data_IF_890349598160
#
_entry.id   IF_890349598160
#
_cell.length_a   1.000
_cell.length_b   1.000
_cell.length_c   1.000
_cell.angle_alpha   90.00
_cell.angle_beta   90.00
_cell.angle_gamma   90.00
#
_symmetry.space_group_name_H-M   'P 1'
#
loop_
_entity.id
_entity.type
_entity.pdbx_description
1 polymer ?
#
# COMPACT_ATOMS: atom_id res chain seq x y z
N UNK A 1 -17.48 8.09 0.71
CA UNK A 1 -16.01 8.10 1.50
C UNK A 1 -15.34 9.01 0.55
N UNK A 2 -13.95 9.28 1.18
CA UNK A 2 -12.82 10.62 0.31
C UNK A 2 -11.49 9.44 -0.13
N UNK A 3 -11.32 9.65 -1.31
CA UNK A 3 -9.78 9.15 -1.59
C UNK A 3 -8.85 10.08 -0.97
N UNK A 4 -7.96 8.68 -0.42
CA UNK A 4 -6.67 8.91 0.28
C UNK A 4 -5.54 8.93 -0.03
N UNK A 5 -4.24 9.72 -0.01
CA UNK A 5 -3.06 9.16 -0.44
C UNK A 5 -2.21 9.49 0.45
N UNK A 6 -0.96 9.18 0.24
CA UNK A 6 0.14 8.96 1.16
C UNK A 6 1.61 9.23 -0.07
N UNK A 7 2.54 10.04 0.96
CA UNK A 7 4.14 10.24 0.62
C UNK A 7 4.86 10.98 1.08
N UNK A 8 5.82 9.96 1.32
CA UNK A 8 6.77 10.32 2.34
C UNK A 8 7.59 11.51 2.66
N UNK A 9 7.51 12.29 3.56
CA UNK A 9 7.82 13.77 3.51
C UNK A 9 9.48 14.00 3.61
N UNK A 10 10.07 13.78 2.42
CA UNK A 10 11.84 13.80 2.31
C UNK A 10 11.76 15.14 1.48
N UNK A 11 12.40 15.80 1.01
CA UNK A 11 13.04 17.49 0.36
C UNK A 11 12.67 17.13 -0.78
N UNK A 12 12.88 16.31 -1.63
CA UNK A 12 12.14 16.18 -2.82
C UNK A 12 10.43 15.71 -2.69
N UNK A 13 10.21 15.02 -2.00
CA UNK A 13 8.96 14.63 -2.29
C UNK A 13 7.41 16.28 -1.63
N UNK A 14 8.51 17.08 -0.80
CA UNK A 14 7.27 17.97 -0.49
C UNK A 14 7.46 18.92 -1.64
N UNK A 15 8.02 18.97 -3.20
CA UNK A 15 8.27 19.92 -4.26
C UNK A 15 7.20 19.04 -5.14
N UNK A 16 7.22 17.81 -5.27
CA UNK A 16 6.07 16.86 -5.59
C UNK A 16 4.68 17.20 -4.75
N UNK A 17 4.72 17.08 -3.87
CA UNK A 17 3.01 17.72 -2.80
C UNK A 17 2.81 18.84 -3.32
N UNK A 18 3.83 20.03 -3.51
CA UNK A 18 3.52 21.12 -3.87
C UNK A 18 2.74 20.72 -5.15
N UNK A 19 3.45 20.39 -6.33
CA UNK A 19 2.82 20.48 -7.50
C UNK A 19 1.20 19.53 -7.24
N UNK A 20 1.32 18.59 -6.66
CA UNK A 20 -0.15 18.44 -6.90
C UNK A 20 -1.66 19.09 -6.16
N UNK A 21 -0.78 19.72 -5.07
CA UNK A 21 -1.55 20.65 -4.31
C UNK A 21 -2.07 21.48 -5.62
N UNK A 22 -1.36 22.26 -6.21
CA UNK A 22 -1.61 23.66 -6.93
C UNK A 22 -2.17 22.79 -8.50
N UNK A 23 -1.95 21.76 -8.48
CA UNK A 23 -2.82 20.96 -10.03
C UNK A 23 -4.00 21.03 -9.35
N UNK A 24 -4.26 20.10 -8.25
CA UNK A 24 -5.72 20.45 -7.49
C UNK A 24 -6.42 21.40 -7.27
N UNK A 25 -6.03 22.50 -6.56
CA UNK A 25 -6.32 24.04 -6.59
C UNK A 25 -6.39 24.34 -8.04
N UNK A 26 -5.97 24.42 -8.98
CA UNK A 26 -6.43 24.97 -10.58
C UNK A 26 -7.28 24.09 -10.85
N UNK A 27 -7.56 23.10 -10.79
CA UNK A 27 -9.02 22.14 -11.14
C UNK A 27 -10.29 21.91 -10.65
N UNK A 28 -10.11 22.84 -9.09
CA UNK A 28 -11.20 23.40 -8.24
C UNK A 28 -11.58 21.84 -7.63
N UNK A 29 -10.80 20.90 -7.44
CA UNK A 29 -10.90 19.78 -6.56
C UNK A 29 -10.12 20.29 -5.46
N UNK A 30 -10.49 21.05 -4.08
CA UNK A 30 -9.44 21.53 -2.92
C UNK A 30 -9.40 19.66 -2.09
N UNK A 31 -8.15 19.28 -2.06
CA UNK A 31 -7.77 18.56 -1.27
C UNK A 31 -7.34 18.70 0.04
N UNK A 32 -7.16 18.34 1.36
CA UNK A 32 -7.22 18.43 2.52
C UNK A 32 -5.61 18.08 2.94
N UNK A 33 -4.95 18.73 3.28
CA UNK A 33 -3.40 18.17 3.52
C UNK A 33 -3.27 18.18 5.22
N UNK A 34 -2.72 16.50 5.58
CA UNK A 34 -2.15 16.30 6.84
C UNK A 34 -0.92 15.70 6.99
N UNK A 35 -0.18 15.98 7.72
CA UNK A 35 1.05 15.11 8.20
C UNK A 35 0.40 14.20 9.77
N UNK A 36 1.89 13.24 9.33
CA UNK A 36 1.71 11.99 10.35
C UNK A 36 2.27 12.70 11.89
N UNK A 37 2.24 12.17 12.96
CA UNK A 37 2.73 12.83 13.94
C UNK A 37 4.11 13.17 14.68
N UNK A 38 5.05 12.18 13.75
CA UNK A 38 6.43 12.40 13.42
C UNK A 38 6.82 13.67 12.21
N UNK A 39 6.04 13.95 11.44
CA UNK A 39 5.89 14.35 9.90
C UNK A 39 7.10 14.05 9.29
N UNK A 40 6.83 12.60 9.68
CA UNK A 40 7.32 12.13 8.87
C UNK A 40 6.43 11.57 7.12
N UNK A 41 5.54 11.76 7.29
CA UNK A 41 4.32 11.31 5.78
C UNK A 41 3.19 12.53 5.73
N UNK A 42 2.71 12.64 3.95
CA UNK A 42 1.90 13.65 4.05
C UNK A 42 0.91 12.94 3.66
N UNK A 43 -0.40 13.37 4.15
CA UNK A 43 -1.58 12.09 3.79
C UNK A 43 -2.14 13.65 2.44
N UNK A 44 -2.79 13.46 1.70
CA UNK A 44 -3.86 14.23 0.80
C UNK A 44 -5.60 13.40 1.03
N UNK A 45 -5.99 14.02 1.28
CA UNK A 45 -7.89 13.97 1.69
C UNK A 45 -8.52 14.35 1.00
N UNK A 46 -9.55 14.29 -0.42
CA UNK A 46 -10.29 14.74 -1.15
C UNK A 46 -11.33 13.99 -1.87
N UNK A 47 -12.68 14.76 -2.12
CA UNK A 47 -13.34 13.89 -2.76
C UNK A 47 -12.51 13.64 -4.53
N UNK A 48 -12.02 13.97 -5.07
CA UNK A 48 -10.99 13.65 -6.57
C UNK A 48 -9.38 14.51 -5.51
N UNK A 49 -8.20 13.87 -6.11
CA UNK A 49 -7.21 13.68 -6.26
C UNK A 49 -6.30 13.59 -7.50
N UNK A 50 -6.06 14.69 -8.17
CA UNK A 50 -5.63 15.01 -9.99
C UNK A 50 -3.83 14.79 -9.27
N UNK A 51 -3.03 14.04 -9.64
CA UNK A 51 -1.64 13.82 -9.98
C UNK A 51 -1.11 13.67 -10.90
N UNK A 52 -0.35 14.59 -11.26
CA UNK A 52 0.27 15.73 -12.33
C UNK A 52 1.43 14.09 -12.76
N UNK A 53 1.45 13.99 -14.53
CA UNK A 53 2.33 13.38 -14.95
C UNK A 53 4.04 13.55 -14.39
N UNK A 54 4.50 15.11 -13.73
CA UNK A 54 5.99 15.20 -13.20
C UNK A 54 5.69 14.41 -12.36
N UNK A 55 5.00 14.01 -11.19
CA UNK A 55 4.85 13.25 -10.06
C UNK A 55 5.02 11.79 -10.41
N UNK A 56 5.86 10.90 -10.46
CA UNK A 56 6.53 9.52 -10.12
C UNK A 56 5.16 8.78 -9.77
N UNK A 57 3.91 7.71 -10.25
CA UNK A 57 3.36 7.14 -9.41
C UNK A 57 3.63 6.17 -7.97
N UNK A 58 4.94 6.05 -8.43
CA UNK A 58 5.76 4.85 -7.78
C UNK A 58 6.11 5.52 -6.29
N UNK A 59 5.92 6.71 -6.07
CA UNK A 59 6.14 7.48 -5.17
C UNK A 59 4.80 7.73 -4.18
N UNK A 60 3.93 7.34 -4.56
CA UNK A 60 2.18 7.28 -3.93
C UNK A 60 1.84 6.33 -3.52
N UNK A 61 1.92 6.17 -1.93
CA UNK A 61 0.78 5.21 -1.44
C UNK A 61 -0.70 5.38 -1.75
N UNK A 62 -1.81 4.96 -2.53
CA UNK A 62 -3.03 4.81 -2.04
C UNK A 62 -3.32 4.11 -1.16
N UNK A 63 -4.21 4.73 -0.05
CA UNK A 63 -4.71 4.43 1.13
C UNK A 63 -5.97 4.38 1.15
N UNK A 64 -6.54 4.75 0.69
CA UNK A 64 -8.24 4.66 0.03
C UNK A 64 -8.61 5.31 -1.29
N UNK A 65 -9.23 4.72 -1.85
CA UNK A 65 -10.01 5.19 -2.98
C UNK A 65 -9.24 4.47 -4.70
N UNK A 66 -9.78 4.30 -5.82
CA UNK A 66 -9.19 3.65 -7.18
C UNK A 66 -8.36 4.65 -7.68
N UNK A 67 -7.16 3.91 -8.57
CA UNK A 67 -6.75 5.36 -9.41
C UNK A 67 -7.36 4.63 -10.84
N UNK A 68 -7.18 6.44 -11.50
CA UNK A 68 -7.61 6.04 -12.73
C UNK A 68 -6.60 7.21 -13.65
N UNK A 69 -5.97 6.31 -14.38
CA UNK A 69 -5.46 6.90 -15.41
C UNK A 69 -5.68 7.64 -16.48
N UNK A 70 -5.50 9.36 -16.72
CA UNK A 70 -5.48 9.99 -18.22
C UNK A 70 -4.14 10.41 -18.59
N UNK A 71 -4.53 10.80 -20.02
CA UNK A 71 -3.40 11.75 -20.24
C UNK A 71 -2.51 12.26 -20.65
N UNK A 72 -2.63 12.94 -19.14
CA UNK A 72 -2.13 14.55 -18.31
C UNK A 72 -1.53 13.74 -16.95
N UNK A 73 -1.79 12.17 -16.47
CA UNK A 73 -1.38 11.94 -15.25
C UNK A 73 -2.55 10.96 -14.82
N UNK A 74 -2.69 10.84 -13.85
CA UNK A 74 -3.42 10.04 -12.73
C UNK A 74 -4.88 11.08 -11.90
N UNK A 75 -6.06 10.48 -11.85
CA UNK A 75 -6.80 10.65 -10.88
C UNK A 75 -7.18 9.48 -9.67
N UNK A 76 -7.20 10.08 -8.48
CA UNK A 76 -7.64 9.00 -7.32
C UNK A 76 -9.00 9.35 -6.85
N UNK A 77 -10.13 8.13 -6.68
CA UNK A 77 -11.42 8.62 -6.66
C UNK A 77 -11.50 7.88 -5.43
N UNK A 78 -12.56 8.19 -4.49
CA UNK A 78 -13.16 7.27 -3.74
C UNK A 78 -13.21 6.07 -4.57
N UNK A 79 -13.03 4.69 -3.59
CA UNK A 79 -13.62 3.60 -4.36
C UNK A 79 -15.42 3.39 -3.51
N UNK A 80 -15.84 3.21 -4.73
CA UNK A 80 -17.63 2.79 -4.35
C UNK A 80 -17.54 1.61 -4.04
N UNK A 81 -18.51 1.38 -3.03
CA UNK A 81 -18.47 -0.33 -2.34
C UNK A 81 -18.52 -1.19 -2.91
N UNK A 82 -17.81 -1.76 -3.05
CA UNK A 82 -17.60 -2.68 -4.41
C UNK A 82 -19.28 -3.64 -4.96
N UNK A 83 -19.53 -3.51 -5.73
CA UNK A 83 -19.96 -5.14 -6.53
C UNK A 83 -18.85 -6.05 -6.38
N UNK A 84 -18.87 -7.27 -5.23
CA UNK A 84 -18.04 -8.35 -5.28
C UNK A 84 -17.70 -8.77 -6.29
N UNK A 85 -16.25 -8.56 -6.41
CA UNK A 85 -15.62 -9.34 -7.63
C UNK A 85 -15.48 -10.72 -6.89
N UNK A 86 -16.33 -11.97 -7.84
CA UNK A 86 -16.14 -13.18 -7.59
C UNK A 86 -14.39 -13.72 -8.12
N UNK A 87 -13.54 -13.68 -7.66
CA UNK A 87 -12.57 -14.08 -8.18
C UNK A 87 -12.38 -15.00 -8.20
N UNK A 88 -13.16 -16.65 -8.91
CA UNK A 88 -12.89 -17.73 -9.28
C UNK A 88 -11.30 -17.82 -9.70
N UNK A 89 -10.67 -18.74 -8.59
CA UNK A 89 -9.37 -19.05 -8.72
C UNK A 89 -9.16 -20.43 -9.19
N UNK A 90 -8.30 -20.08 -10.24
CA UNK A 90 -8.25 -21.14 -11.29
C UNK A 90 -6.95 -22.40 -9.98
N UNK A 91 -7.73 -23.33 -10.09
CA UNK A 91 -6.81 -24.78 -9.77
C UNK A 91 -5.52 -24.84 -9.36
N UNK A 92 -4.81 -24.02 -10.46
CA UNK A 92 -3.54 -23.61 -10.36
C UNK A 92 -2.92 -22.90 -9.74
N UNK A 93 -3.12 -21.69 -9.69
CA UNK A 93 -3.20 -20.75 -8.26
C UNK A 93 -3.22 -21.41 -6.88
N UNK A 94 -4.43 -22.30 -6.94
CA UNK A 94 -4.84 -22.58 -5.64
C UNK A 94 -3.35 -24.00 -5.01
N UNK A 95 -2.68 -24.57 -6.16
CA UNK A 95 -1.77 -25.51 -6.15
C UNK A 95 -0.46 -24.65 -5.72
N UNK A 96 -0.40 -23.73 -6.49
CA UNK A 96 0.75 -23.06 -5.95
C UNK A 96 0.59 -22.25 -4.39
N UNK A 97 -0.37 -21.97 -3.88
CA UNK A 97 -0.79 -20.93 -2.47
C UNK A 97 -0.81 -22.40 -1.61
N UNK A 98 -0.82 -23.49 -2.06
CA UNK A 98 -1.09 -24.73 -1.07
C UNK A 98 0.55 -25.41 -1.18
N UNK A 99 1.42 -25.43 -2.29
CA UNK A 99 3.46 -25.87 -2.36
C UNK A 99 3.59 -24.57 -1.39
N UNK A 100 3.58 -23.38 -1.33
CA UNK A 100 4.46 -22.02 -0.99
C UNK A 100 4.06 -22.35 0.58
N UNK A 101 2.41 -22.65 1.04
CA UNK A 101 1.82 -23.15 2.38
C UNK A 101 2.79 -24.05 2.92
N UNK A 102 2.59 -24.78 2.40
CA UNK A 102 3.45 -26.92 2.66
C UNK A 102 4.82 -25.92 2.91
N UNK A 103 5.48 -25.01 2.33
CA UNK A 103 6.84 -24.83 2.60
C UNK A 103 7.35 -23.86 3.68
N UNK A 104 6.53 -23.11 4.05
CA UNK A 104 6.80 -22.10 5.28
C UNK A 104 6.03 -23.12 6.52
N UNK A 105 4.97 -24.28 6.29
CA UNK A 105 4.54 -24.98 7.27
C UNK A 105 5.32 -26.25 7.67
N UNK A 106 6.63 -26.52 6.92
CA UNK A 106 7.53 -27.71 7.38
C UNK A 106 8.48 -27.70 8.23
N UNK A 107 8.35 -25.91 8.94
CA UNK A 107 8.71 -25.98 10.67
C UNK A 107 7.69 -25.56 11.76
N UNK A 108 7.24 -26.40 12.30
CA UNK A 108 6.30 -25.81 13.77
C UNK A 108 6.97 -25.28 14.43
N UNK A 109 6.78 -24.25 15.58
CA UNK A 109 7.55 -24.28 16.76
C UNK A 109 7.50 -24.97 17.45
N UNK A 110 6.84 -25.88 17.55
CA UNK A 110 6.81 -27.07 17.85
C UNK A 110 8.53 -28.01 17.63
N UNK A 111 8.61 -28.35 16.27
CA UNK A 111 10.05 -28.20 16.12
C UNK A 111 11.07 -27.92 15.98
N UNK A 112 10.85 -26.79 16.28
CA UNK A 112 12.20 -25.65 16.91
C UNK A 112 12.42 -25.80 17.98
N UNK A 113 11.12 -26.01 18.91
CA UNK A 113 11.07 -26.17 20.38
C UNK A 113 12.28 -27.40 20.57
N UNK A 114 11.46 -28.37 19.89
CA UNK A 114 12.37 -30.25 19.87
C UNK A 114 14.02 -29.98 19.90
N UNK A 115 13.84 -29.26 18.81
CA UNK A 115 15.19 -29.05 18.11
C UNK A 115 16.75 -28.15 19.31
N UNK A 116 15.82 -26.72 19.93
CA UNK A 116 16.53 -26.87 20.93
C UNK A 116 16.94 -27.43 22.17
N UNK A 117 15.50 -28.14 22.68
CA UNK A 117 15.60 -29.02 23.44
C UNK A 117 16.36 -30.68 23.46
N UNK A 118 16.98 -31.18 22.24
CA UNK A 118 17.64 -31.73 22.12
C UNK A 118 19.20 -31.57 21.75
N UNK A 119 19.02 -30.27 21.40
CA UNK A 119 20.88 -29.34 21.43
C UNK A 119 20.79 -29.39 23.35
N UNK A 120 20.21 -28.87 24.17
CA UNK A 120 20.33 -28.42 25.07
C UNK A 120 21.06 -29.94 26.24
N UNK A 121 19.93 -31.01 25.83
CA UNK A 121 20.18 -32.19 26.54
C UNK A 121 21.52 -32.89 25.96
N UNK A 122 21.97 -32.70 24.83
CA UNK A 122 23.53 -33.27 24.43
C UNK A 122 24.95 -32.66 24.86
N UNK A 123 24.13 -30.99 25.34
CA UNK A 123 25.28 -30.21 25.90
C UNK A 123 25.47 -30.50 27.70
N UNK A 124 24.70 -31.51 28.07
CA UNK A 124 24.51 -31.99 29.63
C UNK A 124 25.17 -33.73 29.61
N UNK A 125 25.96 -33.72 28.73
CA UNK A 125 26.59 -35.15 29.61
C UNK A 125 28.23 -34.54 29.71
#
# INVERSE_FOLDING_TARGET
MKAKILIQNTLENQEKARLIRNENRGSDHPVTISFSEDAAEIFFEGDLIRIPDSVPFELLTIVEGQEKKRDDGYDIQPSDKGKTVNLHLDAGLVAELNEIRQHVMSKTQHDIILEIFKKGLDHFK
#
